data_IF_282406819839
#
_entry.id   IF_282406819839
#
_cell.length_a   1.000
_cell.length_b   1.000
_cell.length_c   1.000
_cell.angle_alpha   90.00
_cell.angle_beta   90.00
_cell.angle_gamma   90.00
#
_symmetry.space_group_name_H-M   'P 1'
#
loop_
_entity.id
_entity.type
_entity.pdbx_description
1 polymer ?
#
# COMPACT_ATOMS: atom_id res chain seq x y z
N UNK A 1 8.74 -13.29 -2.03
CA UNK A 1 9.40 -12.47 -1.74
C UNK A 1 10.40 -11.88 -2.97
N UNK A 2 10.12 -10.94 -3.43
CA UNK A 2 10.81 -9.79 -4.56
C UNK A 2 11.42 -8.88 -4.01
N UNK A 3 12.55 -8.20 -4.51
CA UNK A 3 13.28 -6.93 -3.94
C UNK A 3 12.37 -5.86 -3.51
N UNK A 4 11.58 -5.32 -3.95
CA UNK A 4 10.41 -4.59 -3.78
C UNK A 4 9.85 -4.72 -2.52
N UNK A 5 9.43 -5.94 -2.10
CA UNK A 5 8.62 -6.20 -1.26
C UNK A 5 9.73 -6.22 0.51
N UNK A 6 10.79 -6.36 -0.43
CA UNK A 6 11.90 -6.43 0.96
C UNK A 6 12.09 -5.21 1.24
N UNK A 7 12.29 -4.13 0.47
CA UNK A 7 12.52 -3.13 0.25
C UNK A 7 10.98 -2.26 1.30
N UNK A 8 10.20 -2.46 0.53
CA UNK A 8 9.00 -1.90 1.63
C UNK A 8 8.79 -2.59 2.88
N UNK A 9 8.82 -4.29 3.25
CA UNK A 9 8.65 -4.61 4.79
C UNK A 9 9.94 -3.66 5.32
N UNK A 10 10.74 -3.33 5.25
CA UNK A 10 11.71 -2.92 6.42
C UNK A 10 11.72 -1.51 6.67
N UNK A 11 11.59 -0.73 5.70
CA UNK A 11 11.20 0.95 5.79
C UNK A 11 10.47 1.33 5.95
N UNK A 12 9.11 0.49 5.55
CA UNK A 12 7.25 0.71 6.42
C UNK A 12 6.95 1.29 7.27
N UNK A 13 7.43 0.30 8.51
CA UNK A 13 7.89 0.12 9.91
C UNK A 13 8.48 1.94 10.46
N UNK A 14 9.62 1.59 9.95
CA UNK A 14 10.38 3.10 10.76
C UNK A 14 9.91 4.03 10.36
N UNK A 15 9.13 4.18 8.90
CA UNK A 15 8.80 5.30 7.77
C UNK A 15 7.72 5.69 9.43
N UNK A 16 6.35 4.94 9.53
CA UNK A 16 5.96 5.35 10.21
C UNK A 16 6.09 5.48 11.74
N UNK A 17 6.96 5.25 12.36
CA UNK A 17 7.60 5.36 13.38
C UNK A 17 7.84 6.72 13.70
N UNK A 18 8.29 7.32 12.86
CA UNK A 18 9.48 8.40 12.94
C UNK A 18 8.15 9.53 12.74
N UNK A 19 7.20 9.19 11.59
CA UNK A 19 6.38 10.00 10.98
C UNK A 19 5.06 10.46 12.62
N UNK A 20 5.02 9.53 13.08
CA UNK A 20 3.97 9.37 14.33
C UNK A 20 4.42 9.97 15.88
N UNK A 21 3.91 10.61 16.24
CA UNK A 21 4.36 10.94 17.65
C UNK A 21 3.62 10.19 18.94
N UNK A 22 4.60 9.95 19.85
CA UNK A 22 4.59 8.75 20.75
C UNK A 22 3.47 8.07 21.81
N UNK A 23 2.69 9.39 21.94
CA UNK A 23 1.44 9.18 22.53
C UNK A 23 0.14 8.77 21.55
N UNK A 24 0.17 8.37 20.23
CA UNK A 24 -0.62 8.13 19.28
C UNK A 24 -0.19 7.01 18.54
N UNK A 25 1.00 6.74 18.22
CA UNK A 25 2.05 5.48 17.95
C UNK A 25 0.72 4.26 17.94
N UNK A 26 0.74 3.78 18.97
CA UNK A 26 0.39 2.64 19.16
C UNK A 26 -1.68 2.24 18.43
N UNK A 27 -2.08 3.57 18.20
CA UNK A 27 -3.43 3.77 17.32
C UNK A 27 -3.17 3.50 15.92
N UNK A 28 -1.81 4.25 15.57
CA UNK A 28 -1.87 4.25 14.41
C UNK A 28 -1.26 3.26 13.82
N UNK A 29 -0.46 2.36 14.72
CA UNK A 29 0.15 1.34 14.55
C UNK A 29 -0.65 -0.04 14.43
N UNK A 30 -1.79 0.12 14.84
CA UNK A 30 -3.05 -1.20 15.10
C UNK A 30 -4.11 -0.52 13.74
N UNK A 31 -4.08 0.80 13.31
CA UNK A 31 -5.21 0.82 12.49
C UNK A 31 -4.47 0.51 10.87
N UNK A 32 -3.03 0.20 10.69
CA UNK A 32 -2.34 -0.11 9.48
C UNK A 32 -2.92 -1.91 9.07
N UNK A 33 -2.28 -2.87 10.15
CA UNK A 33 -3.00 -4.11 9.69
C UNK A 33 -4.04 -4.19 9.64
N UNK A 34 -5.43 -3.31 9.98
CA UNK A 34 -6.76 -3.37 9.84
C UNK A 34 -6.98 -3.01 8.12
N UNK A 35 -5.93 -2.01 7.96
CA UNK A 35 -6.49 -1.74 6.02
C UNK A 35 -5.58 -2.50 5.77
N UNK A 36 -4.55 -3.24 5.60
CA UNK A 36 -3.62 -4.50 4.93
C UNK A 36 -4.89 -5.51 4.88
N UNK A 37 -4.67 -5.96 6.00
CA UNK A 37 -6.07 -7.39 6.17
C UNK A 37 -7.14 -7.13 5.55
N UNK A 38 -7.58 -5.87 5.55
CA UNK A 38 -9.39 -5.56 4.47
C UNK A 38 -8.89 -5.86 2.58
N UNK A 39 -7.48 -5.04 2.72
CA UNK A 39 -7.29 -5.02 1.56
C UNK A 39 -6.86 -6.83 0.81
N UNK A 40 -6.48 -7.36 2.18
CA UNK A 40 -6.15 -9.19 1.58
C UNK A 40 -7.08 -9.50 1.71
N UNK A 41 -8.21 -9.45 2.37
CA UNK A 41 -9.87 -9.66 2.51
C UNK A 41 -10.48 -9.52 1.08
N UNK A 42 -10.62 -8.38 0.75
CA UNK A 42 -11.47 -8.06 -0.47
C UNK A 42 -10.68 -8.23 -1.59
N UNK A 43 -9.48 -7.69 -1.55
CA UNK A 43 -8.39 -8.26 -3.29
C UNK A 43 -8.56 -9.14 -4.14
N UNK A 44 -8.88 -10.59 -3.49
CA UNK A 44 -8.72 -11.71 -3.77
C UNK A 44 -10.56 -11.93 -4.36
N UNK A 45 -11.24 -11.64 -3.69
CA UNK A 45 -12.79 -11.46 -3.50
C UNK A 45 -12.93 -10.97 -5.21
N UNK A 46 -12.94 -9.77 -5.15
CA UNK A 46 -12.75 -8.87 -6.41
C UNK A 46 -12.20 -9.25 -7.35
N UNK A 47 -10.95 -9.55 -6.88
CA UNK A 47 -9.91 -10.10 -8.52
C UNK A 47 -10.22 -11.05 -9.38
N UNK A 48 -11.01 -12.72 -8.12
CA UNK A 48 -12.00 -13.30 -8.51
C UNK A 48 -12.76 -13.39 -9.60
N UNK A 49 -13.83 -12.17 -9.21
CA UNK A 49 -14.52 -12.02 -9.97
C UNK A 49 -14.11 -11.47 -11.42
N UNK A 50 -13.24 -10.58 -11.58
CA UNK A 50 -12.70 -10.05 -12.63
C UNK A 50 -12.09 -11.17 -13.78
N UNK A 51 -10.64 -11.86 -13.26
CA UNK A 51 -10.81 -13.03 -13.82
C UNK A 51 -11.63 -14.01 -14.34
N UNK A 52 -12.87 -14.33 -13.69
CA UNK A 52 -13.64 -15.11 -14.00
C UNK A 52 -14.58 -14.70 -15.65
N UNK A 53 -15.55 -12.83 -15.09
CA UNK A 53 -15.92 -12.13 -16.22
C UNK A 53 -15.09 -12.22 -17.48
N UNK A 54 -13.71 -11.84 -17.08
CA UNK A 54 -12.80 -11.31 -18.23
C UNK A 54 -11.88 -12.52 -18.92
N UNK A 55 -10.42 -12.21 -18.11
CA UNK A 55 -9.37 -12.67 -18.58
C UNK A 55 -8.66 -12.74 -17.82
N UNK A 56 -7.32 -13.67 -17.19
CA UNK A 56 -6.22 -13.08 -16.12
C UNK A 56 -5.27 -12.04 -16.97
N UNK A 57 -5.43 -11.81 -18.03
CA UNK A 57 -5.02 -9.99 -18.50
C UNK A 57 -5.41 -8.83 -18.17
N UNK A 58 -6.51 -9.06 -18.02
CA UNK A 58 -7.25 -8.02 -17.63
C UNK A 58 -7.20 -7.91 -16.04
N UNK A 59 -6.81 -8.93 -15.47
CA UNK A 59 -6.64 -8.49 -13.82
C UNK A 59 -4.86 -8.55 -13.78
N UNK A 60 -4.17 -8.62 -14.44
CA UNK A 60 -2.54 -7.94 -14.19
C UNK A 60 -2.49 -6.81 -14.82
N UNK A 61 -3.74 -5.66 -15.99
CA UNK A 61 -3.07 -4.81 -16.16
C UNK A 61 -4.06 -3.66 -15.17
N UNK A 62 -5.21 -4.40 -14.50
CA UNK A 62 -5.72 -3.37 -13.19
C UNK A 62 -4.85 -3.31 -12.10
N UNK A 63 -4.25 -4.12 -11.76
CA UNK A 63 -3.50 -4.05 -10.68
C UNK A 63 -1.92 -3.26 -11.45
N UNK A 64 -1.68 -3.22 -12.41
CA UNK A 64 -0.64 -2.34 -13.03
C UNK A 64 -1.02 -1.04 -12.96
N UNK A 65 -2.31 -0.72 -13.18
CA UNK A 65 -2.55 0.94 -13.09
C UNK A 65 -2.49 1.47 -11.37
N UNK A 66 -3.51 -0.07 -10.43
CA UNK A 66 -3.27 0.37 -9.28
C UNK A 66 -2.14 0.98 -8.33
N UNK A 67 -0.75 -0.11 -8.90
CA UNK A 67 0.08 0.17 -8.57
C UNK A 67 0.96 1.63 -9.24
N UNK A 68 0.60 1.73 -10.70
CA UNK A 68 1.50 3.25 -11.17
C UNK A 68 0.77 4.40 -10.10
N UNK A 69 -0.77 4.26 -9.53
CA UNK A 69 -1.36 5.14 -8.88
C UNK A 69 -0.85 5.11 -7.71
N UNK A 70 -0.26 4.43 -7.09
CA UNK A 70 0.31 4.24 -5.63
C UNK A 70 1.87 4.86 -6.17
N UNK A 71 2.65 4.55 -6.75
CA UNK A 71 3.79 5.23 -6.88
C UNK A 71 3.65 7.29 -7.09
N UNK A 72 2.79 7.88 -7.73
CA UNK A 72 2.18 8.78 -8.22
C UNK A 72 1.88 9.65 -6.85
N UNK A 73 1.48 9.00 -5.89
CA UNK A 73 0.60 9.03 -4.52
C UNK A 73 2.28 9.25 -3.75
N UNK A 74 2.66 8.31 -3.47
CA UNK A 74 4.47 8.45 -2.91
C UNK A 74 5.22 9.44 -3.35
N UNK A 75 4.77 9.70 -4.60
CA UNK A 75 6.33 10.89 -5.21
C UNK A 75 5.59 12.48 -4.98
N UNK A 76 4.20 11.94 -4.49
CA UNK A 76 3.39 13.57 -4.15
C UNK A 76 3.69 13.60 -3.10
N UNK A 77 3.30 12.80 -1.82
CA UNK A 77 4.25 12.72 -0.52
C UNK A 77 5.08 13.20 -0.20
N UNK A 78 6.49 12.50 -0.79
CA UNK A 78 7.56 12.62 -0.77
C UNK A 78 7.89 14.22 -0.87
N UNK A 79 7.46 14.70 -2.32
CA UNK A 79 7.29 16.40 -2.66
C UNK A 79 6.86 16.92 -0.91
N UNK A 80 5.23 17.00 -0.79
CA UNK A 80 4.98 17.44 0.39
C UNK A 80 5.98 17.38 1.22
N UNK A 81 6.22 16.39 1.66
CA UNK A 81 7.33 16.05 2.69
C UNK A 81 8.10 17.16 2.80
N UNK A 82 9.08 17.10 2.16
CA UNK A 82 10.40 17.98 1.18
C UNK A 82 9.91 19.62 1.31
N UNK A 83 8.83 20.18 1.19
CA UNK A 83 8.53 21.44 1.23
C UNK A 83 7.78 21.84 2.63
N UNK A 84 7.81 20.95 3.32
CA UNK A 84 7.09 20.98 4.94
C UNK A 84 8.45 20.64 5.89
N UNK A 85 9.56 20.39 5.48
CA UNK A 85 10.95 20.61 5.75
C UNK A 85 11.91 21.46 5.77
#
# INVERSE_FOLDING_TARGET
MTIGEILITINQGTFIANNTPSSHRGRISSILPLISGFGFAVGPMIMGDIIEKYNSLTGWLIISIISVIGVLIMIFLEKFTKIKN
#
